data_IF_943740886344
#
_entry.id   IF_943740886344
#
_cell.length_a   1.000
_cell.length_b   1.000
_cell.length_c   1.000
_cell.angle_alpha   90.00
_cell.angle_beta   90.00
_cell.angle_gamma   90.00
#
_symmetry.space_group_name_H-M   'P 1'
#
loop_
_entity.id
_entity.type
_entity.pdbx_description
1 polymer ?
#
# COMPACT_ATOMS: atom_id res chain seq x y z
N UNK A 1 -16.68 -13.56 45.46
CA UNK A 1 -15.53 -12.31 45.39
C UNK A 1 -14.93 -11.43 46.60
N UNK A 2 -14.20 -10.84 46.62
CA UNK A 2 -13.63 -10.00 47.56
C UNK A 2 -13.62 -8.47 47.15
N UNK A 3 -14.67 -7.71 47.42
CA UNK A 3 -15.14 -6.54 46.92
C UNK A 3 -13.94 -5.65 47.83
N UNK A 4 -13.07 -4.62 46.88
CA UNK A 4 -12.01 -3.78 47.17
C UNK A 4 -12.97 -2.64 47.93
N UNK A 5 -12.41 -2.10 48.80
CA UNK A 5 -13.14 -0.52 48.71
C UNK A 5 -12.88 0.26 47.86
N UNK A 6 -13.57 1.33 47.72
CA UNK A 6 -13.56 2.37 46.88
C UNK A 6 -12.40 3.08 47.34
N UNK A 7 -11.66 3.97 46.60
CA UNK A 7 -10.61 5.02 47.26
C UNK A 7 -11.74 6.28 47.10
N UNK A 8 -11.34 7.13 48.21
CA UNK A 8 -11.84 8.23 48.30
C UNK A 8 -11.32 9.06 47.55
N UNK A 9 -11.95 9.62 46.88
CA UNK A 9 -11.76 10.75 45.44
C UNK A 9 -11.74 12.23 46.21
N UNK A 10 -11.96 12.38 47.21
CA UNK A 10 -12.12 13.74 47.90
C UNK A 10 -10.92 14.40 48.26
N UNK A 11 -9.85 13.59 48.51
CA UNK A 11 -8.34 14.31 48.52
C UNK A 11 -7.39 14.39 47.15
N UNK A 12 -7.97 14.52 45.96
CA UNK A 12 -7.83 14.21 45.12
C UNK A 12 -7.24 16.24 44.50
N UNK A 13 -6.18 16.51 44.11
CA UNK A 13 -5.05 18.14 43.57
C UNK A 13 -5.47 18.40 42.73
N UNK A 14 -6.58 19.54 42.54
CA UNK A 14 -6.63 19.90 40.80
C UNK A 14 -5.68 21.06 40.74
N UNK A 15 -5.73 21.45 39.68
CA UNK A 15 -4.66 22.49 38.85
C UNK A 15 -5.40 23.36 37.69
N UNK A 16 -4.99 24.68 37.56
CA UNK A 16 -5.74 25.43 36.48
C UNK A 16 -5.61 24.90 35.47
N UNK A 17 -6.28 25.09 34.20
CA UNK A 17 -6.07 24.72 32.97
C UNK A 17 -4.89 25.55 32.34
N UNK A 18 -5.39 27.01 32.15
CA UNK A 18 -4.31 27.99 32.16
C UNK A 18 -2.58 28.03 32.51
N UNK A 19 -2.49 26.87 33.23
CA UNK A 19 -1.52 26.36 33.61
C UNK A 19 -0.50 25.56 33.39
N UNK A 20 -1.29 24.52 32.29
CA UNK A 20 -1.07 23.18 31.83
C UNK A 20 -0.72 23.55 30.50
N UNK A 21 0.23 22.96 29.84
CA UNK A 21 0.80 22.81 28.62
C UNK A 21 -0.74 22.40 27.87
N UNK A 22 -1.09 22.74 26.70
CA UNK A 22 -1.74 21.66 26.08
C UNK A 22 -1.66 21.40 24.67
N UNK A 23 -2.20 20.11 24.09
CA UNK A 23 -1.34 19.96 22.70
C UNK A 23 -2.68 20.61 21.70
N UNK A 24 -3.18 20.99 21.79
CA UNK A 24 -4.08 21.44 20.65
C UNK A 24 -5.00 22.82 20.96
N UNK A 25 -4.04 23.94 20.50
CA UNK A 25 -4.46 25.65 20.39
C UNK A 25 -5.80 25.93 19.04
N UNK A 26 -6.28 27.13 19.37
CA UNK A 26 -7.55 27.57 18.75
C UNK A 26 -7.49 27.71 17.53
N UNK A 27 -6.52 27.85 16.62
CA UNK A 27 -5.86 28.35 15.39
C UNK A 27 -4.89 26.88 14.80
N UNK A 28 -5.79 25.59 15.42
CA UNK A 28 -5.75 24.50 14.55
C UNK A 28 -6.93 23.93 14.54
N UNK A 29 -8.09 24.49 14.55
CA UNK A 29 -9.60 24.34 15.15
C UNK A 29 -9.83 24.32 13.12
N UNK A 30 -10.44 23.22 12.56
CA UNK A 30 -11.64 23.10 11.44
C UNK A 30 -11.70 24.73 11.70
N UNK A 31 -12.54 25.20 10.04
CA UNK A 31 -13.22 26.18 9.66
C UNK A 31 -14.07 25.77 8.50
N UNK A 32 -15.93 26.41 8.97
CA UNK A 32 -16.45 26.14 8.16
C UNK A 32 -16.59 26.52 7.04
N UNK A 33 -17.22 26.00 6.25
CA UNK A 33 -16.75 26.48 4.82
C UNK A 33 -18.30 26.60 4.06
N UNK A 34 -18.17 27.60 3.25
CA UNK A 34 -19.74 28.70 2.48
C UNK A 34 -19.61 27.00 1.36
N UNK A 35 -20.96 27.62 0.65
CA UNK A 35 -21.66 26.69 0.29
C UNK A 35 -20.50 27.30 -1.55
N UNK A 36 -20.22 26.27 -2.38
CA UNK A 36 -19.12 26.36 -3.98
C UNK A 36 -18.22 26.48 -3.40
N UNK A 37 -17.55 26.51 -1.79
CA UNK A 37 -16.13 26.47 -1.83
C UNK A 37 -14.91 25.58 -2.62
N UNK A 38 -14.52 26.08 -3.14
CA UNK A 38 -13.31 25.15 -4.01
C UNK A 38 -12.42 23.71 -3.00
N UNK A 39 -11.92 23.32 -3.66
CA UNK A 39 -11.17 21.99 -2.78
C UNK A 39 -9.83 23.02 -2.56
N UNK A 40 -9.27 24.09 -2.82
CA UNK A 40 -8.15 24.80 -2.46
C UNK A 40 -8.66 25.42 -0.89
N UNK A 41 -10.09 25.59 -0.60
CA UNK A 41 -10.49 26.75 0.61
C UNK A 41 -10.60 25.41 1.38
N UNK A 42 -11.23 24.25 0.92
CA UNK A 42 -11.76 23.00 1.31
C UNK A 42 -10.61 22.36 2.47
N UNK A 43 -9.29 22.31 1.69
CA UNK A 43 -7.94 21.88 2.03
C UNK A 43 -7.44 22.92 2.76
N UNK A 44 -7.47 23.43 3.01
CA UNK A 44 -7.09 24.87 3.68
C UNK A 44 -7.92 25.27 5.08
N UNK A 45 -9.20 24.60 4.75
CA UNK A 45 -9.66 24.72 6.18
C UNK A 45 -9.72 23.63 6.96
N UNK A 46 -9.29 22.40 6.60
CA UNK A 46 -9.05 21.05 7.34
C UNK A 46 -7.77 21.56 8.84
N UNK A 47 -8.42 20.81 9.89
CA UNK A 47 -7.76 21.15 11.29
C UNK A 47 -6.43 20.94 10.83
N UNK A 48 -5.36 21.32 11.86
CA UNK A 48 -4.37 21.39 11.44
C UNK A 48 -3.24 20.61 12.73
N UNK A 49 -3.84 18.96 12.93
CA UNK A 49 -3.79 18.04 13.97
C UNK A 49 -3.87 16.69 12.97
N UNK A 50 -3.20 15.54 14.27
CA UNK A 50 -2.98 14.17 13.27
C UNK A 50 -3.22 13.80 12.16
N UNK A 51 -4.11 13.10 11.24
CA UNK A 51 -4.43 12.94 10.09
C UNK A 51 -4.39 13.63 9.19
N UNK A 52 -5.25 14.79 9.71
CA UNK A 52 -5.26 16.40 8.68
C UNK A 52 -3.96 17.16 8.32
N UNK A 53 -2.92 17.00 9.72
CA UNK A 53 -1.87 17.52 9.11
C UNK A 53 -0.80 16.46 8.31
N UNK A 54 -0.67 15.29 8.91
CA UNK A 54 0.01 14.11 8.01
C UNK A 54 -0.90 14.01 6.47
N UNK A 55 -1.64 14.03 6.17
CA UNK A 55 -1.99 13.90 5.03
C UNK A 55 -1.48 15.83 4.36
N UNK A 56 -1.40 16.72 4.66
CA UNK A 56 -0.86 17.99 4.30
C UNK A 56 0.51 18.25 4.15
N UNK A 57 1.27 17.16 4.93
CA UNK A 57 2.68 17.12 5.12
C UNK A 57 3.17 16.12 4.37
N UNK A 58 2.15 14.86 3.74
CA UNK A 58 2.51 14.15 2.59
C UNK A 58 2.22 15.06 1.23
N UNK A 59 1.45 15.15 1.22
CA UNK A 59 1.21 15.82 0.15
C UNK A 59 1.90 17.21 -0.04
N UNK A 60 2.48 17.80 0.30
CA UNK A 60 3.42 18.91 0.40
C UNK A 60 5.14 18.04 0.01
N UNK A 61 5.47 16.87 0.63
CA UNK A 61 6.07 15.96 0.55
C UNK A 61 6.30 15.49 -0.95
N UNK A 62 5.35 15.14 -1.74
CA UNK A 62 5.04 14.53 -3.52
C UNK A 62 5.64 15.92 -4.07
N UNK A 63 4.36 16.77 -4.03
CA UNK A 63 4.67 18.20 -4.57
C UNK A 63 6.50 18.94 -4.32
N UNK A 64 7.44 19.28 -3.14
CA UNK A 64 8.62 19.09 -3.33
C UNK A 64 9.26 17.91 -3.52
N UNK A 65 9.17 16.85 -3.58
CA UNK A 65 9.68 15.71 -4.54
C UNK A 65 9.84 16.19 -5.83
N UNK A 66 8.82 16.13 -6.34
CA UNK A 66 8.22 16.32 -7.86
C UNK A 66 9.38 17.72 -8.13
N UNK A 67 9.18 18.53 -7.24
CA UNK A 67 9.91 20.19 -7.57
C UNK A 67 11.09 19.96 -7.80
N UNK A 68 11.80 19.11 -6.97
CA UNK A 68 13.30 18.91 -7.37
C UNK A 68 14.07 17.54 -7.76
N UNK A 69 12.66 16.88 -8.67
CA UNK A 69 12.86 15.85 -9.83
C UNK A 69 12.85 14.40 -9.22
N UNK A 70 13.19 14.39 -7.52
CA UNK A 70 12.94 13.20 -7.14
C UNK A 70 11.79 12.07 -7.22
N UNK A 71 12.13 10.99 -7.11
CA UNK A 71 11.22 9.87 -7.57
C UNK A 71 9.94 9.70 -6.26
N UNK A 72 8.66 9.53 -6.98
CA UNK A 72 7.53 9.07 -6.41
C UNK A 72 7.26 7.69 -6.60
N UNK A 73 7.41 6.77 -6.73
CA UNK A 73 6.92 5.84 -5.86
C UNK A 73 5.82 5.36 -5.81
N UNK A 74 4.66 4.82 -6.46
CA UNK A 74 3.43 4.11 -6.06
C UNK A 74 3.62 2.53 -5.65
N UNK A 75 3.41 2.51 -4.45
CA UNK A 75 3.28 0.53 -4.83
C UNK A 75 1.94 0.29 -4.75
N UNK A 76 0.70 -0.74 -5.15
CA UNK A 76 -0.68 -0.61 -5.27
C UNK A 76 -0.62 -2.09 -5.03
N UNK A 77 -1.70 -2.07 -4.08
CA UNK A 77 -2.37 -3.41 -4.19
C UNK A 77 -3.76 -3.64 -5.16
N UNK A 78 -3.95 -4.61 -5.63
CA UNK A 78 -4.74 -4.71 -6.54
C UNK A 78 -6.04 -4.09 -6.17
N UNK A 79 -6.69 -3.82 -5.70
CA UNK A 79 -8.07 -3.27 -4.62
C UNK A 79 -8.04 -2.01 -5.32
N UNK A 80 -7.07 -1.11 -5.38
CA UNK A 80 -6.87 0.66 -5.76
C UNK A 80 -7.44 0.53 -7.54
N UNK A 81 -6.72 -0.85 -7.85
CA UNK A 81 -7.45 -0.99 -9.39
C UNK A 81 -9.13 -1.15 -9.04
N UNK A 82 -9.77 -2.13 -8.79
CA UNK A 82 -10.64 -2.61 -8.52
C UNK A 82 -11.86 -1.68 -8.27
N UNK A 83 -11.44 -1.04 -6.99
CA UNK A 83 -12.00 0.59 -6.65
C UNK A 83 -12.10 1.61 -7.88
N UNK A 84 -11.59 1.48 -9.12
CA UNK A 84 -12.19 2.31 -10.36
C UNK A 84 -10.94 3.50 -10.45
N UNK A 85 -9.99 3.34 -9.30
CA UNK A 85 -8.76 4.47 -9.18
C UNK A 85 -7.61 4.70 -10.22
N UNK A 86 -7.71 3.86 -11.12
CA UNK A 86 -6.85 3.74 -12.23
C UNK A 86 -6.94 5.43 -12.95
N UNK A 87 -8.25 5.94 -12.97
CA UNK A 87 -8.50 7.44 -13.99
C UNK A 87 -7.19 7.95 -13.28
N UNK A 88 -7.50 8.35 -11.70
CA UNK A 88 -6.45 9.23 -10.85
C UNK A 88 -5.00 9.01 -11.17
N UNK A 89 -4.61 7.43 -10.85
CA UNK A 89 -3.43 7.07 -11.08
C UNK A 89 -2.77 7.52 -12.63
N UNK A 90 -3.59 7.67 -13.52
CA UNK A 90 -3.62 7.88 -15.04
C UNK A 90 -3.39 9.42 -15.12
N UNK A 91 -3.90 10.24 -14.65
CA UNK A 91 -3.44 11.40 -14.43
C UNK A 91 -2.27 11.90 -13.80
N UNK A 92 -2.26 11.23 -12.38
CA UNK A 92 -0.86 11.62 -11.93
C UNK A 92 0.50 11.41 -12.75
N UNK A 93 0.57 10.32 -13.16
CA UNK A 93 1.57 10.02 -14.36
C UNK A 93 1.48 10.84 -15.42
N UNK A 94 0.45 11.26 -16.04
CA UNK A 94 0.65 12.23 -17.02
C UNK A 94 1.20 13.58 -16.70
N UNK A 95 0.68 14.26 -15.16
CA UNK A 95 1.05 15.21 -14.56
C UNK A 95 2.53 15.24 -14.24
N UNK A 96 3.34 13.77 -14.16
CA UNK A 96 4.64 13.50 -13.88
C UNK A 96 4.29 13.39 -12.15
N UNK A 97 3.36 13.32 -11.43
CA UNK A 97 3.58 13.16 -10.17
C UNK A 97 4.09 12.12 -9.58
N UNK A 98 3.66 11.06 -10.33
CA UNK A 98 4.08 9.27 -9.69
C UNK A 98 4.89 9.04 -11.26
N UNK A 99 6.16 8.59 -10.46
CA UNK A 99 7.26 8.30 -11.57
C UNK A 99 7.76 6.96 -11.29
N UNK A 100 7.40 5.78 -10.95
CA UNK A 100 7.27 4.75 -10.55
C UNK A 100 6.31 3.67 -10.22
N UNK A 101 5.75 2.92 -10.71
CA UNK A 101 4.58 1.72 -10.33
C UNK A 101 5.20 0.74 -9.52
N UNK A 102 4.59 0.01 -8.49
CA UNK A 102 4.97 -1.40 -8.40
C UNK A 102 3.75 -2.11 -7.96
N UNK A 103 3.44 -3.36 -8.34
CA UNK A 103 2.08 -3.81 -8.08
C UNK A 103 2.03 -5.25 -7.36
N UNK A 104 1.39 -5.84 -7.08
CA UNK A 104 1.30 -7.26 -6.99
C UNK A 104 1.00 -7.76 -7.95
N UNK A 105 0.89 -9.67 -7.76
CA UNK A 105 0.07 -9.76 -9.52
C UNK A 105 -1.29 -9.91 -9.73
N UNK A 106 -2.27 -10.33 -8.48
CA UNK A 106 -3.58 -9.60 -8.57
C UNK A 106 -3.74 -7.96 -9.55
N UNK A 107 -2.80 -7.26 -9.56
CA UNK A 107 -3.23 -5.89 -9.65
C UNK A 107 -2.29 -6.19 -11.39
N UNK A 108 -2.10 -6.78 -12.22
CA UNK A 108 -2.42 -6.96 -13.69
C UNK A 108 -3.34 -7.79 -13.87
N UNK A 109 -3.69 -8.44 -13.24
CA UNK A 109 -5.31 -8.97 -13.48
C UNK A 109 -6.16 -8.20 -13.96
N UNK A 110 -6.54 -7.47 -12.53
CA UNK A 110 -7.68 -6.28 -12.88
C UNK A 110 -7.53 -4.73 -13.95
N UNK A 111 -6.29 -4.73 -13.70
CA UNK A 111 -5.54 -3.96 -15.23
C UNK A 111 -5.77 -4.34 -16.72
N UNK A 112 -5.58 -5.49 -16.94
CA UNK A 112 -5.50 -6.45 -18.34
C UNK A 112 -7.14 -6.44 -18.50
N UNK A 113 -8.13 -7.06 -17.32
CA UNK A 113 -9.30 -7.00 -17.66
C UNK A 113 -10.31 -5.83 -17.48
N UNK A 114 -9.76 -4.71 -17.72
CA UNK A 114 -10.52 -3.69 -17.71
C UNK A 114 -10.18 -2.92 -19.01
N UNK A 115 -8.67 -3.65 -19.35
CA UNK A 115 -8.31 -3.21 -20.82
C UNK A 115 -8.96 -3.70 -21.60
N UNK A 116 -8.98 -5.04 -21.26
CA UNK A 116 -9.65 -6.01 -22.39
C UNK A 116 -11.40 -5.63 -22.80
N UNK A 117 -11.93 -6.10 -21.15
CA UNK A 117 -13.72 -6.07 -21.17
C UNK A 117 -14.11 -5.04 -20.65
N UNK A 118 -13.55 -4.00 -20.38
CA UNK A 118 -13.96 -2.55 -19.41
C UNK A 118 -14.66 -3.09 -18.13
N UNK A 119 -14.60 -4.64 -17.51
CA UNK A 119 -14.74 -4.88 -16.54
C UNK A 119 -13.83 -5.76 -15.51
N UNK A 120 -14.02 -6.07 -14.36
CA UNK A 120 -13.13 -6.81 -13.57
C UNK A 120 -13.65 -7.35 -12.37
N UNK A 121 -13.40 -8.11 -11.38
CA UNK A 121 -14.11 -8.62 -9.69
C UNK A 121 -14.85 -9.48 -10.59
N UNK A 122 -14.57 -10.54 -10.77
CA UNK A 122 -15.56 -11.57 -10.72
C UNK A 122 -16.35 -12.31 -8.97
N UNK A 123 -17.38 -12.66 -9.02
CA UNK A 123 -18.03 -13.00 -7.81
C UNK A 123 -17.44 -14.27 -7.49
N UNK A 124 -16.58 -14.15 -6.46
CA UNK A 124 -15.54 -14.87 -6.13
C UNK A 124 -16.81 -16.23 -5.25
N UNK A 125 -17.88 -15.92 -4.40
CA UNK A 125 -18.58 -16.76 -3.48
C UNK A 125 -19.31 -17.64 -4.85
N UNK A 126 -19.45 -17.17 -5.94
CA UNK A 126 -20.42 -18.59 -6.79
C UNK A 126 -19.36 -18.70 -7.48
N UNK A 127 -18.29 -18.19 -7.81
CA UNK A 127 -17.47 -19.40 -8.72
C UNK A 127 -16.31 -20.30 -7.85
N UNK A 128 -16.21 -20.10 -6.10
CA UNK A 128 -15.32 -21.25 -5.58
C UNK A 128 -16.35 -22.19 -5.48
N UNK A 129 -17.69 -21.97 -5.57
CA UNK A 129 -18.80 -23.71 -5.33
C UNK A 129 -18.71 -24.54 -6.35
N UNK A 130 -18.37 -24.28 -7.52
CA UNK A 130 -18.23 -24.85 -9.04
C UNK A 130 -17.05 -24.89 -9.24
N UNK A 131 -15.73 -24.62 -8.48
CA UNK A 131 -14.36 -24.21 -9.32
C UNK A 131 -14.11 -23.72 -10.18
N UNK A 132 -15.11 -22.70 -10.78
CA UNK A 132 -15.09 -21.55 -11.73
C UNK A 132 -13.77 -20.14 -11.86
N UNK A 133 -13.42 -20.04 -10.52
CA UNK A 133 -12.89 -18.94 -9.91
C UNK A 133 -11.83 -18.85 -10.26
N UNK A 134 -11.71 -17.71 -11.04
CA UNK A 134 -10.22 -17.47 -12.22
C UNK A 134 -10.10 -18.32 -13.47
N UNK A 135 -10.66 -18.56 -13.70
CA UNK A 135 -10.65 -20.09 -14.96
C UNK A 135 -11.15 -18.64 -16.24
N UNK A 136 -11.25 -17.39 -16.38
CA UNK A 136 -11.72 -16.54 -17.58
C UNK A 136 -10.07 -16.84 -18.19
N UNK A 137 -10.43 -17.51 -19.71
CA UNK A 137 -9.52 -18.02 -20.73
C UNK A 137 -8.77 -17.16 -20.98
N UNK A 138 -9.13 -15.63 -21.31
CA UNK A 138 -8.65 -14.68 -21.61
C UNK A 138 -7.29 -14.21 -21.20
N UNK A 139 -7.92 -14.09 -19.89
CA UNK A 139 -6.85 -13.79 -18.73
C UNK A 139 -5.68 -14.10 -18.32
N UNK A 140 -6.30 -15.89 -18.15
CA UNK A 140 -4.96 -16.71 -18.39
C UNK A 140 -4.00 -16.85 -19.63
N UNK A 141 -4.53 -16.86 -21.06
CA UNK A 141 -3.83 -17.22 -22.45
C UNK A 141 -2.86 -15.37 -22.31
N UNK A 142 -3.38 -14.45 -22.31
CA UNK A 142 -2.77 -13.14 -22.33
C UNK A 142 -1.86 -12.65 -21.36
N UNK A 143 -1.71 -12.91 -20.31
CA UNK A 143 -0.68 -12.61 -19.06
C UNK A 143 -0.06 -13.77 -18.85
N UNK A 144 -0.01 -15.41 -18.84
CA UNK A 144 0.85 -16.14 -19.04
C UNK A 144 1.45 -15.98 -20.59
N UNK A 145 1.50 -15.32 -21.76
CA UNK A 145 1.57 -15.69 -23.14
C UNK A 145 2.80 -14.14 -22.68
N UNK A 146 2.46 -12.99 -21.94
CA UNK A 146 3.15 -11.86 -21.41
C UNK A 146 4.52 -12.23 -21.11
N UNK A 147 4.46 -13.21 -19.65
CA UNK A 147 4.95 -13.21 -19.09
C UNK A 147 6.18 -14.42 -19.60
N UNK A 148 5.43 -15.25 -20.36
CA UNK A 148 6.73 -16.13 -21.49
C UNK A 148 7.54 -15.15 -22.18
N UNK A 149 7.09 -14.14 -22.52
CA UNK A 149 7.59 -13.01 -23.55
C UNK A 149 8.60 -12.09 -22.62
N UNK A 150 8.45 -11.97 -21.32
CA UNK A 150 9.27 -11.57 -20.90
C UNK A 150 10.12 -11.94 -20.21
N UNK A 151 10.36 -13.12 -19.75
CA UNK A 151 11.25 -13.71 -19.97
C UNK A 151 12.52 -14.67 -21.04
N UNK A 152 11.92 -14.43 -21.80
CA UNK A 152 13.06 -14.69 -23.14
C UNK A 152 13.27 -13.21 -23.58
N UNK A 153 13.02 -12.06 -23.30
CA UNK A 153 13.36 -10.80 -23.56
C UNK A 153 14.15 -9.86 -22.64
N UNK A 154 14.22 -10.47 -21.21
CA UNK A 154 15.06 -10.32 -20.31
C UNK A 154 13.90 -8.89 -19.43
N UNK A 155 13.21 -8.97 -19.97
CA UNK A 155 11.77 -7.69 -19.18
C UNK A 155 11.44 -8.27 -18.18
N UNK A 156 10.67 -7.45 -17.47
CA UNK A 156 10.01 -7.67 -16.32
C UNK A 156 8.46 -7.57 -16.88
N UNK A 157 7.92 -8.09 -15.92
CA UNK A 157 6.29 -8.68 -16.24
C UNK A 157 4.97 -6.90 -16.67
N UNK A 158 6.04 -6.46 -15.35
CA UNK A 158 5.05 -4.83 -15.47
C UNK A 158 5.23 -4.48 -17.18
N UNK A 159 6.27 -4.25 -17.72
CA UNK A 159 6.66 -3.50 -19.12
C UNK A 159 6.04 -4.78 -20.19
N UNK A 160 6.04 -5.74 -19.95
CA UNK A 160 5.77 -6.58 -20.93
C UNK A 160 4.68 -6.59 -21.10
N UNK A 161 3.45 -6.60 -20.22
CA UNK A 161 1.79 -6.84 -19.42
C UNK A 161 1.73 -4.80 -20.67
N UNK A 162 2.22 -3.95 -19.85
CA UNK A 162 2.04 -2.68 -20.46
C UNK A 162 2.00 -2.68 -22.15
N UNK A 163 3.19 -2.96 -22.29
CA UNK A 163 3.44 -2.92 -23.72
C UNK A 163 2.60 -3.52 -24.27
N UNK A 164 1.88 -4.86 -24.13
CA UNK A 164 1.01 -5.72 -24.36
C UNK A 164 -0.07 -4.85 -24.94
N UNK A 165 -0.74 -4.50 -23.53
CA UNK A 165 -2.47 -3.64 -23.64
C UNK A 165 -2.01 -2.54 -24.54
N UNK A 166 -1.23 -1.65 -24.39
CA UNK A 166 -0.78 -0.50 -25.65
C UNK A 166 -0.70 -0.74 -26.97
N UNK A 167 -0.18 -1.56 -27.34
CA UNK A 167 0.13 -2.00 -28.76
C UNK A 167 -0.86 -2.75 -29.38
N UNK A 168 -2.33 -3.18 -28.26
CA UNK A 168 -3.54 -3.80 -28.88
C UNK A 168 -4.40 -2.55 -29.09
N UNK A 169 -5.52 -3.18 -30.19
CA UNK A 169 -6.84 -2.79 -30.64
C UNK A 169 -7.38 -2.65 -29.50
N UNK A 170 -7.63 -2.93 -28.21
CA UNK A 170 -8.65 -3.51 -27.22
C UNK A 170 -9.83 -1.86 -26.84
N UNK A 171 -10.88 -2.31 -26.85
CA UNK A 171 -11.75 -0.95 -26.52
C UNK A 171 -11.66 -0.17 -25.38
N UNK A 172 -11.12 -0.62 -24.46
CA UNK A 172 -10.01 0.12 -22.89
C UNK A 172 -9.42 0.38 -22.83
N UNK A 173 -8.41 0.14 -23.97
CA UNK A 173 -6.99 -0.06 -23.27
C UNK A 173 -6.49 1.26 -22.93
N UNK A 174 -6.77 2.14 -23.00
CA UNK A 174 -6.45 3.50 -22.07
C UNK A 174 -7.29 3.52 -20.56
N UNK A 175 -7.91 2.70 -20.20
CA UNK A 175 -8.24 2.69 -18.70
C UNK A 175 -7.18 1.72 -18.17
N UNK A 176 -6.35 1.23 -18.84
CA UNK A 176 -5.06 0.32 -18.27
C UNK A 176 -3.90 1.50 -17.75
N UNK A 177 -3.58 1.36 -16.84
CA UNK A 177 -2.42 2.10 -15.56
C UNK A 177 -1.36 1.13 -16.20
N UNK A 178 -0.98 0.04 -16.65
CA UNK A 178 0.25 -0.25 -17.20
C UNK A 178 0.54 0.07 -19.10
N UNK A 179 -0.24 0.26 -19.62
CA UNK A 179 -0.02 1.03 -20.94
C UNK A 179 0.00 2.23 -20.55
N UNK A 180 -0.70 3.00 -19.93
CA UNK A 180 0.26 4.38 -19.81
C UNK A 180 1.29 4.74 -19.23
N UNK A 181 1.86 3.99 -18.72
CA UNK A 181 3.15 3.69 -17.58
C UNK A 181 4.03 3.66 -18.95
N UNK A 182 3.69 2.58 -19.99
CA UNK A 182 4.72 2.43 -21.04
C UNK A 182 4.42 3.80 -21.92
N UNK A 183 3.48 4.48 -21.94
CA UNK A 183 3.40 6.02 -23.11
C UNK A 183 4.09 6.91 -22.70
N UNK A 184 4.17 6.74 -21.42
CA UNK A 184 4.59 8.07 -20.37
C UNK A 184 5.94 7.99 -19.61
N UNK A 185 6.50 6.55 -20.32
CA UNK A 185 8.34 6.28 -20.05
C UNK A 185 8.60 6.14 -18.17
N UNK A 186 7.07 5.29 -17.32
CA UNK A 186 7.39 5.55 -15.72
C UNK A 186 7.26 3.71 -15.82
N UNK A 187 8.54 3.14 -15.18
CA UNK A 187 8.71 1.96 -14.69
C UNK A 187 7.43 1.36 -14.09
N UNK A 188 7.05 0.41 -14.11
CA UNK A 188 5.89 -0.89 -13.44
C UNK A 188 6.51 -2.18 -13.16
N UNK A 189 6.71 -2.74 -12.24
CA UNK A 189 6.88 -3.83 -11.78
C UNK A 189 6.25 -4.44 -11.33
N UNK A 190 5.86 -5.79 -10.93
CA UNK A 190 5.00 -6.82 -10.67
C UNK A 190 5.64 -7.97 -9.92
N UNK A 191 5.25 -8.01 -8.29
CA UNK A 191 5.70 -8.78 -7.61
C UNK A 191 4.63 -10.10 -7.57
N UNK A 192 5.20 -11.03 -7.81
CA UNK A 192 4.34 -11.93 -8.26
C UNK A 192 4.02 -12.92 -6.71
N UNK A 193 3.25 -13.49 -6.12
CA UNK A 193 3.09 -14.55 -5.09
C UNK A 193 2.83 -15.80 -5.74
N UNK A 194 3.85 -16.67 -5.79
CA UNK A 194 3.42 -17.77 -6.49
C UNK A 194 1.81 -18.70 -5.94
N UNK A 195 1.15 -19.42 -6.44
CA UNK A 195 -0.58 -19.31 -6.36
C UNK A 195 -1.19 -18.64 -5.84
N UNK A 196 -0.78 -17.52 -5.77
CA UNK A 196 -1.91 -16.39 -5.22
C UNK A 196 -2.86 -15.71 -6.29
N UNK A 197 -2.66 -16.19 -7.49
CA UNK A 197 -3.38 -15.20 -8.69
C UNK A 197 -3.83 -15.98 -9.58
N UNK A 198 -5.08 -16.06 -10.33
CA UNK A 198 -5.60 -16.73 -11.05
C UNK A 198 -4.82 -17.04 -11.68
N UNK A 199 -3.77 -16.89 -12.40
CA UNK A 199 -3.17 -16.92 -14.02
C UNK A 199 -2.84 -18.27 -13.16
N UNK A 200 -2.19 -18.48 -12.23
CA UNK A 200 -1.21 -19.25 -11.81
C UNK A 200 -1.72 -20.80 -11.84
N UNK A 201 -3.27 -20.98 -12.16
CA UNK A 201 -3.94 -22.24 -12.02
C UNK A 201 -4.14 -22.52 -13.56
N UNK A 202 -4.00 -21.70 -14.73
CA UNK A 202 -4.40 -21.65 -15.75
C UNK A 202 -2.84 -22.50 -16.50
N UNK A 203 -3.52 -23.84 -17.25
CA UNK A 203 -2.66 -24.86 -18.21
C UNK A 203 -1.47 -24.05 -18.97
N UNK A 204 -1.65 -22.58 -18.98
CA UNK A 204 -0.40 -21.96 -20.06
C UNK A 204 0.05 -21.37 -19.18
N UNK A 205 0.43 -21.63 -17.53
CA UNK A 205 1.40 -21.04 -16.66
C UNK A 205 2.93 -21.65 -16.73
N UNK A 206 3.58 -20.96 -16.95
CA UNK A 206 5.23 -21.28 -16.93
C UNK A 206 5.60 -20.27 -15.49
N UNK A 207 6.25 -21.16 -14.62
CA UNK A 207 6.73 -21.31 -13.34
C UNK A 207 7.85 -20.28 -13.58
N UNK A 208 8.49 -20.76 -14.51
CA UNK A 208 9.91 -20.25 -14.86
C UNK A 208 10.17 -18.96 -15.57
N UNK A 209 8.99 -18.94 -16.20
CA UNK A 209 8.74 -17.75 -17.13
C UNK A 209 8.36 -16.67 -15.97
N UNK A 210 7.37 -17.11 -15.18
CA UNK A 210 6.63 -15.48 -14.02
C UNK A 210 8.01 -15.32 -13.13
N UNK A 211 8.78 -16.56 -12.71
CA UNK A 211 9.71 -16.13 -11.63
C UNK A 211 10.85 -15.37 -12.02
N UNK A 212 11.16 -15.68 -13.27
CA UNK A 212 12.05 -14.73 -13.99
C UNK A 212 11.74 -13.59 -14.42
N UNK A 213 10.35 -13.61 -14.58
CA UNK A 213 9.68 -12.08 -15.00
C UNK A 213 9.75 -11.02 -13.96
N UNK A 214 9.32 -11.56 -12.26
CA UNK A 214 8.82 -10.92 -11.12
C UNK A 214 10.32 -10.40 -10.64
N UNK A 215 11.27 -11.21 -10.79
CA UNK A 215 12.38 -11.13 -10.27
C UNK A 215 13.51 -10.14 -10.86
N UNK A 216 12.95 -10.20 -12.20
CA UNK A 216 13.40 -8.82 -13.29
C UNK A 216 12.77 -7.65 -12.65
N UNK A 217 11.84 -7.65 -12.38
CA UNK A 217 11.10 -6.51 -11.92
C UNK A 217 11.19 -6.25 -10.43
N UNK A 218 11.86 -6.97 -9.94
CA UNK A 218 12.59 -6.91 -8.38
C UNK A 218 14.00 -5.80 -8.62
N UNK A 219 14.71 -6.75 -9.59
CA UNK A 219 15.80 -5.71 -9.93
C UNK A 219 15.80 -4.23 -10.20
N UNK A 220 14.93 -4.03 -11.32
CA UNK A 220 13.91 -2.79 -11.51
C UNK A 220 13.65 -2.33 -10.61
N UNK A 221 13.49 -2.38 -9.55
CA UNK A 221 12.57 -1.49 -8.00
C UNK A 221 13.68 -1.14 -7.56
N UNK A 222 14.38 -2.39 -7.14
CA UNK A 222 15.77 -1.49 -6.43
C UNK A 222 16.58 -0.50 -7.21
N UNK A 223 16.38 -0.74 -8.76
CA UNK A 223 17.28 0.27 -9.21
C UNK A 223 16.35 2.08 -9.42
N UNK A 224 15.06 1.79 -8.99
CA UNK A 224 13.93 2.80 -8.95
C UNK A 224 14.01 3.23 -7.15
N UNK A 225 13.92 2.39 -6.43
CA UNK A 225 14.74 2.87 -4.88
C UNK A 225 16.09 3.80 -5.05
N UNK A 226 16.82 3.09 -5.40
CA UNK A 226 18.48 3.57 -5.47
C UNK A 226 18.29 5.03 -5.80
N UNK A 227 17.16 5.65 -6.55
CA UNK A 227 17.16 7.17 -6.98
C UNK A 227 16.21 8.09 -5.78
N UNK A 228 16.01 6.88 -4.48
CA UNK A 228 14.78 7.34 -3.33
C UNK A 228 15.13 8.58 -2.83
N UNK A 229 16.53 9.09 -2.52
CA UNK A 229 16.83 9.79 -1.77
C UNK A 229 15.91 11.31 -2.13
N UNK A 230 15.23 11.91 -0.97
CA UNK A 230 14.51 12.96 -1.40
C UNK A 230 13.40 12.89 -1.60
N UNK A 231 13.14 11.99 -2.25
CA UNK A 231 11.69 11.24 -3.05
C UNK A 231 10.53 10.39 -2.06
N UNK A 232 9.74 9.84 -2.90
CA UNK A 232 8.42 9.78 -1.80
C UNK A 232 8.23 8.25 -2.12
N UNK A 233 7.56 7.80 -1.21
CA UNK A 233 7.54 5.79 -1.15
C UNK A 233 5.61 5.35 -1.01
N UNK A 234 5.04 5.38 -1.09
CA UNK A 234 3.33 4.96 -1.11
C UNK A 234 3.04 4.02 -0.90
N UNK A 235 2.43 3.36 -0.13
CA UNK A 235 2.16 1.78 -0.33
C UNK A 235 0.60 1.93 -0.30
N UNK A 236 0.17 1.86 -1.10
CA UNK A 236 -1.80 1.86 -1.42
C UNK A 236 -2.26 0.74 -1.47
N UNK A 237 -2.76 0.04 -0.20
CA UNK A 237 -3.55 -1.11 -0.34
C UNK A 237 -2.80 -2.56 -0.31
N UNK A 238 -1.51 -2.69 -0.28
CA UNK A 238 -0.87 -3.86 0.30
C UNK A 238 -0.18 -4.14 1.38
N UNK A 239 -0.81 -5.29 1.82
CA UNK A 239 -0.42 -5.50 3.52
C UNK A 239 1.11 -6.33 3.80
N UNK A 240 1.31 -7.13 2.85
CA UNK A 240 2.63 -7.89 3.00
C UNK A 240 3.37 -7.63 1.68
N UNK A 241 2.81 -8.33 0.50
CA UNK A 241 3.67 -8.50 -0.60
C UNK A 241 5.06 -7.13 -0.71
N UNK A 242 4.13 -6.23 -1.12
CA UNK A 242 4.75 -4.89 -1.54
C UNK A 242 5.56 -4.10 -0.67
N UNK A 243 5.37 -4.13 1.20
CA UNK A 243 6.03 -3.91 2.25
C UNK A 243 7.61 -4.58 2.20
N UNK A 244 7.34 -6.17 1.90
CA UNK A 244 8.16 -6.57 2.07
C UNK A 244 9.37 -6.80 1.28
N UNK A 245 8.39 -6.84 -0.43
CA UNK A 245 9.81 -6.47 -1.65
C UNK A 245 10.50 -5.05 -1.41
N UNK A 246 9.55 -4.07 -0.70
CA UNK A 246 9.98 -2.91 -0.26
C UNK A 246 11.40 -2.92 0.36
N UNK A 247 10.95 -3.41 1.17
CA UNK A 247 12.49 -3.85 2.26
C UNK A 247 13.50 -4.29 1.84
N UNK A 248 13.66 -5.21 1.44
CA UNK A 248 14.32 -6.11 0.47
C UNK A 248 14.93 -4.85 -0.83
N UNK A 249 14.25 -4.60 -1.84
CA UNK A 249 14.83 -3.82 -2.68
C UNK A 249 15.80 -2.22 -1.75
N UNK A 250 15.46 -1.64 -0.94
CA UNK A 250 16.39 -0.84 0.10
C UNK A 250 17.45 -1.58 0.67
N UNK A 251 17.26 -2.65 0.85
CA UNK A 251 18.57 -3.23 1.28
C UNK A 251 19.29 -3.48 0.24
N UNK A 252 19.16 -3.81 -0.66
CA UNK A 252 19.92 -3.92 -2.09
C UNK A 252 20.48 -3.08 -2.71
N UNK A 253 19.80 -1.43 -2.77
CA UNK A 253 20.11 0.10 -3.26
C UNK A 253 20.73 -0.15 -2.03
N UNK A 254 20.96 -0.04 -0.62
CA UNK A 254 22.53 0.41 -0.04
C UNK A 254 23.11 -0.08 0.26
N UNK A 255 23.01 -1.48 -0.25
CA UNK A 255 24.09 -2.27 -0.24
C UNK A 255 25.16 -2.13 -1.46
N UNK A 256 24.57 -1.96 -2.83
CA UNK A 256 24.96 -1.86 -3.68
C UNK A 256 25.71 0.09 -3.86
N UNK A 257 25.56 1.01 -2.53
CA UNK A 257 26.22 2.30 -2.05
C UNK A 257 25.54 3.65 -2.38
N UNK A 258 24.03 2.95 -3.20
CA UNK A 258 23.42 4.32 -3.17
C UNK A 258 22.70 5.02 -1.80
N UNK A 259 22.71 6.13 -1.83
CA UNK A 259 22.55 7.49 -0.74
C UNK A 259 20.99 7.19 -0.75
N UNK A 260 20.47 6.15 0.01
CA UNK A 260 18.83 6.22 0.53
C UNK A 260 18.48 6.12 1.76
N UNK A 261 18.45 7.30 2.39
CA UNK A 261 18.34 7.55 3.61
C UNK A 261 17.86 8.51 4.27
N UNK A 262 17.02 9.39 3.15
CA UNK A 262 16.01 10.52 3.38
C UNK A 262 15.34 10.42 2.58
N UNK A 263 13.64 9.92 3.10
CA UNK A 263 12.49 10.03 1.84
C UNK A 263 11.60 9.80 2.89
N UNK A 264 10.40 10.40 2.19
CA UNK A 264 8.99 10.51 3.09
C UNK A 264 8.46 8.93 2.32
N UNK A 265 7.94 8.49 3.21
CA UNK A 265 7.48 7.09 3.40
C UNK A 265 5.98 7.55 3.98
N UNK A 266 4.69 6.56 2.93
CA UNK A 266 3.26 6.90 3.72
C UNK A 266 2.80 5.61 3.58
N UNK A 267 2.33 5.34 4.09
CA UNK A 267 0.95 3.92 4.44
C UNK A 267 -0.48 4.47 4.30
N UNK A 268 -0.83 4.07 3.37
CA UNK A 268 -2.22 4.61 2.62
C UNK A 268 -3.51 2.83 2.96
N UNK A 269 -2.85 2.01 3.77
CA UNK A 269 -3.80 0.62 3.99
C UNK A 269 -4.40 1.15 4.86
N UNK A 270 -5.72 0.08 4.65
CA UNK A 270 -7.17 0.09 5.70
C UNK A 270 -6.97 -0.60 6.87
N UNK A 271 -5.96 -1.36 7.67
CA UNK A 271 -5.70 -2.51 8.35
C UNK A 271 -4.64 -1.51 9.17
N UNK A 272 -5.59 -0.36 10.05
CA UNK A 272 -5.27 -0.11 11.26
C UNK A 272 -6.61 -0.13 12.73
N UNK A 273 -5.88 -0.93 13.19
CA UNK A 273 -6.89 -0.64 14.60
C UNK A 273 -6.01 0.35 15.39
N UNK A 274 -6.59 1.64 15.21
CA UNK A 274 -6.14 2.52 15.26
C UNK A 274 -6.24 2.83 17.01
N UNK A 275 -7.32 2.37 17.51
CA UNK A 275 -7.66 3.18 18.96
C UNK A 275 -7.44 1.53 19.89
N UNK A 276 -7.01 0.78 19.75
CA UNK A 276 -6.20 -0.26 20.90
C UNK A 276 -4.70 0.05 20.66
N UNK A 277 -4.30 0.37 19.80
CA UNK A 277 -2.83 0.82 19.29
C UNK A 277 -2.59 2.00 20.47
N UNK A 278 -3.29 3.04 19.75
CA UNK A 278 -2.70 4.19 20.67
C UNK A 278 -3.55 4.79 21.91
N UNK A 279 -4.37 4.12 22.48
CA UNK A 279 -5.18 4.07 24.04
C UNK A 279 -4.47 3.00 24.70
N UNK A 280 -4.53 1.51 24.55
CA UNK A 280 -3.61 0.74 25.12
C UNK A 280 -2.60 0.83 25.07
N UNK A 281 -1.37 0.89 24.53
CA UNK A 281 -0.03 0.43 23.82
C UNK A 281 0.51 1.11 23.97
N UNK A 282 -0.04 2.42 23.25
CA UNK A 282 1.28 3.98 22.86
C UNK A 282 0.78 5.16 24.17
N UNK A 283 0.21 5.71 24.48
CA UNK A 283 -0.57 6.45 25.41
C UNK A 283 0.11 6.26 27.10
N UNK A 284 -0.82 5.11 27.39
CA UNK A 284 -0.27 4.47 28.52
C UNK A 284 1.19 4.34 29.34
N UNK A 285 2.22 3.93 28.18
CA UNK A 285 3.69 3.61 28.48
C UNK A 285 4.35 4.84 27.87
N UNK A 286 3.58 6.00 27.80
CA UNK A 286 4.90 7.16 27.07
C UNK A 286 5.30 7.74 28.07
N UNK A 287 5.72 7.02 29.24
CA UNK A 287 6.77 7.44 30.53
C UNK A 287 7.48 6.26 30.75
N UNK A 288 7.59 5.28 29.58
CA UNK A 288 8.36 3.73 30.25
C UNK A 288 7.32 2.76 30.32
N UNK A 289 8.14 1.55 30.13
CA UNK A 289 7.15 0.22 29.33
C UNK A 289 7.63 -0.23 28.04
N UNK A 290 7.16 -1.34 27.96
CA UNK A 290 7.20 -2.24 27.12
C UNK A 290 5.58 -2.47 26.26
N UNK A 291 5.45 -2.14 25.09
CA UNK A 291 4.01 -2.44 24.35
C UNK A 291 4.43 -3.88 23.78
N UNK A 292 3.23 -5.20 23.71
CA UNK A 292 2.77 -5.71 23.06
C UNK A 292 1.29 -5.97 22.74
N UNK A 293 1.98 -6.26 21.27
CA UNK A 293 0.42 -6.56 20.21
C UNK A 293 0.28 -8.11 19.78
N UNK A 294 -0.61 -8.64 19.91
CA UNK A 294 -1.06 -9.88 19.83
C UNK A 294 -2.48 -9.66 19.20
N UNK A 295 -2.47 -10.19 17.81
CA UNK A 295 -3.77 -10.44 17.31
C UNK A 295 -4.60 -12.19 16.91
N UNK A 296 -5.08 -12.26 17.56
CA UNK A 296 -6.17 -13.63 17.54
C UNK A 296 -6.84 -13.63 18.57
N UNK A 297 -7.89 -14.84 17.97
CA UNK A 297 -9.08 -15.59 18.79
C UNK A 297 -8.82 -15.61 19.69
N UNK A 298 -9.72 -15.10 21.05
CA UNK A 298 -9.71 -14.73 22.51
C UNK A 298 -9.56 -16.14 23.18
N UNK A 299 -10.51 -17.91 22.47
CA UNK A 299 -10.23 -19.21 23.21
C UNK A 299 -8.76 -19.65 22.17
N UNK A 300 -8.06 -18.90 21.75
CA UNK A 300 -6.69 -19.55 21.61
C UNK A 300 -5.89 -18.58 22.69
N UNK A 301 -5.80 -17.10 22.32
CA UNK A 301 -4.73 -16.47 23.05
C UNK A 301 -4.82 -16.63 24.37
N UNK A 302 -5.84 -16.60 25.01
CA UNK A 302 -6.12 -16.75 26.69
C UNK A 302 -5.54 -17.93 27.25
N UNK A 303 -5.71 -19.49 26.85
CA UNK A 303 -5.46 -20.43 27.18
C UNK A 303 -3.71 -20.90 27.12
N UNK A 304 -3.52 -20.10 25.90
CA UNK A 304 -2.00 -20.53 25.36
C UNK A 304 -0.92 -19.77 26.27
N UNK A 305 -1.41 -18.26 26.69
CA UNK A 305 -0.54 -17.67 27.54
C UNK A 305 -1.03 -17.73 29.13
N UNK A 306 -1.94 -18.79 29.35
CA UNK A 306 -2.60 -19.08 30.67
C UNK A 306 -1.37 -20.35 30.92
N UNK A 307 -1.12 -21.53 29.88
CA UNK A 307 0.11 -22.40 30.14
C UNK A 307 1.28 -21.95 29.99
N UNK A 308 1.66 -21.05 29.04
CA UNK A 308 3.00 -20.23 29.06
C UNK A 308 3.15 -19.55 30.10
N UNK A 309 2.23 -19.14 31.39
CA UNK A 309 2.78 -18.32 32.71
C UNK A 309 2.65 -19.78 33.57
N UNK A 310 2.19 -20.44 33.43
CA UNK A 310 2.29 -21.84 34.46
C UNK A 310 2.80 -22.53 34.52
N UNK A 311 3.41 -23.09 33.01
CA UNK A 311 4.31 -23.97 33.19
C UNK A 311 5.73 -22.80 33.28
N UNK A 312 5.99 -21.58 33.06
CA UNK A 312 7.05 -21.38 33.55
C UNK A 312 7.94 -21.16 32.34
N UNK A 313 7.64 -20.32 31.33
CA UNK A 313 7.99 -20.69 30.17
C UNK A 313 10.05 -19.83 30.15
N UNK A 314 10.97 -20.89 29.84
CA UNK A 314 12.60 -20.64 30.21
C UNK A 314 12.43 -19.19 29.59
N UNK A 315 13.81 -18.76 30.46
CA UNK A 315 14.12 -16.99 29.64
C UNK A 315 15.38 -17.56 28.19
#
# INVERSE_FOLDING_TARGET
>A
MRRLPLRPLSALKTYSLAQRPSKVRADELARPLPKGATVAEFLDALPRILAAQEFRDLAAAILAARARGRPVLAMLGAHVIKCGLTPLLNDLIRRRMITAIAMNGAGIIHDFELAFAGKTSEDVASALEDGSFGMARETGEYLNRAAKAAARRGAGLGESVGRMIAASSWPYRELSLLATCVTHDVPATIHVAIGTDIIHQHPTCDGAALGKASLTDFRRLAQVVAGLEGGVVLNLGSAVILPEVFLKAVSVARNLGARVRNFTAANLDMLRQYRPTVNVLSRPLSLGGRAISITGHHELMLPLLHAAITEGLPS
#
